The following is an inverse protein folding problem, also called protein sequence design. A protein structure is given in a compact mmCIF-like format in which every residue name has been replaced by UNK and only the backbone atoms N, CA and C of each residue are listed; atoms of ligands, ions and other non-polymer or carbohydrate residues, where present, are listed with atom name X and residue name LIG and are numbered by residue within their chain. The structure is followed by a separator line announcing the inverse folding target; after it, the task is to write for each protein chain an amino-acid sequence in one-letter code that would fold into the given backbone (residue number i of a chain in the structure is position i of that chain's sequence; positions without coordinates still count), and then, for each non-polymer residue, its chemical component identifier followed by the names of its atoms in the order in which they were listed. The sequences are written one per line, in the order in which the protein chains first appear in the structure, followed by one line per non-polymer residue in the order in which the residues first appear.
data_IF_702803041467
#
_entry.id   IF_702803041467
#
_cell.length_a   1.000
_cell.length_b   1.000
_cell.length_c   1.000
_cell.angle_alpha   90.00
_cell.angle_beta   90.00
_cell.angle_gamma   90.00
#
_symmetry.space_group_name_H-M   'P 1'
#
loop_
_entity.id
_entity.type
_entity.pdbx_description
1 polymer ?
#
# COMPACT_ATOMS: atom_id res chain seq x y z
N UNK A 1 13.16 -2.38 3.61
CA UNK A 1 11.92 -3.48 4.31
C UNK A 1 11.51 -4.52 3.79
N UNK A 2 11.08 -6.09 3.69
CA UNK A 2 10.43 -6.87 2.96
C UNK A 2 9.53 -7.29 4.29
N UNK A 3 8.71 -7.55 3.65
CA UNK A 3 7.32 -7.57 4.63
C UNK A 3 6.35 -8.60 3.91
N UNK A 4 5.95 -9.35 4.29
CA UNK A 4 4.75 -10.56 4.01
C UNK A 4 3.70 -10.37 4.34
N UNK A 5 2.80 -10.93 4.20
CA UNK A 5 0.97 -10.17 4.28
C UNK A 5 0.82 -10.28 6.31
N UNK A 6 1.62 -11.05 6.61
CA UNK A 6 1.03 -11.38 7.83
C UNK A 6 1.82 -10.39 8.88
N UNK A 7 2.72 -9.99 8.33
CA UNK A 7 3.77 -8.92 8.95
C UNK A 7 3.78 -7.14 8.44
N UNK A 8 2.88 -7.58 7.51
CA UNK A 8 2.45 -5.94 6.85
C UNK A 8 1.09 -6.05 7.89
N UNK A 9 0.51 -6.43 8.25
CA UNK A 9 -0.76 -6.06 8.71
C UNK A 9 -0.65 -5.90 10.21
N UNK A 10 0.86 -6.15 11.06
CA UNK A 10 1.02 -5.77 12.52
C UNK A 10 1.34 -4.57 12.35
N UNK A 11 2.25 -4.19 11.48
CA UNK A 11 2.81 -2.83 11.22
C UNK A 11 2.33 -1.34 11.19
N UNK A 12 0.81 -1.92 10.71
CA UNK A 12 -0.75 -0.74 10.54
C UNK A 12 -0.80 -0.22 11.55
N UNK A 13 -0.80 -1.13 13.38
CA UNK A 13 -0.92 -0.50 14.52
C UNK A 13 0.16 0.84 14.78
N UNK A 14 1.61 0.29 14.12
CA UNK A 14 2.87 1.61 14.39
C UNK A 14 2.60 2.26 13.93
N UNK A 15 2.42 2.27 12.38
CA UNK A 15 2.02 3.36 11.73
C UNK A 15 0.95 4.44 12.17
N UNK A 16 -0.21 3.90 13.07
CA UNK A 16 -1.33 4.51 13.22
C UNK A 16 -0.83 5.38 14.50
N UNK A 17 -0.37 4.59 15.47
CA UNK A 17 0.92 5.75 16.32
C UNK A 17 1.41 6.68 15.89
N UNK A 18 2.34 6.38 14.63
CA UNK A 18 2.97 7.44 13.70
C UNK A 18 2.19 8.61 13.16
N UNK A 19 1.08 8.50 13.21
CA UNK A 19 -0.43 9.31 12.40
C UNK A 19 -0.53 10.32 13.62
N UNK A 20 -1.18 9.37 14.45
CA UNK A 20 -1.77 10.11 15.87
C UNK A 20 -0.63 11.02 16.43
N UNK A 21 0.67 10.71 16.08
CA UNK A 21 1.64 11.36 16.77
C UNK A 21 1.79 12.82 15.71
N UNK A 22 1.33 12.69 14.65
CA UNK A 22 2.01 13.37 13.70
C UNK A 22 1.36 14.29 12.77
N UNK A 23 -0.15 13.81 13.24
CA UNK A 23 -1.08 14.22 12.65
C UNK A 23 -1.41 13.74 11.17
N UNK A 24 -0.52 13.56 10.73
CA UNK A 24 -0.80 13.10 9.37
C UNK A 24 0.70 12.22 8.82
N UNK A 25 0.43 11.07 8.06
CA UNK A 25 1.80 10.44 7.62
C UNK A 25 1.42 9.90 6.21
N UNK A 26 2.42 10.37 5.29
CA UNK A 26 2.57 9.86 3.90
C UNK A 26 3.58 8.39 3.49
N UNK A 27 3.04 7.50 3.23
CA UNK A 27 2.87 6.28 2.78
C UNK A 27 3.71 6.20 1.17
N UNK A 28 4.93 5.81 1.38
CA UNK A 28 5.18 5.09 -0.26
C UNK A 28 5.29 3.54 -0.02
N UNK A 29 4.35 2.97 -1.20
CA UNK A 29 4.93 1.63 -1.66
C UNK A 29 5.06 0.95 -2.53
N UNK A 30 6.47 -0.20 -2.45
CA UNK A 30 6.84 -0.45 -3.78
C UNK A 30 6.73 -2.06 -3.79
N UNK A 31 6.08 -2.34 -5.48
CA UNK A 31 6.42 -3.50 -5.15
C UNK A 31 6.81 -3.98 -6.56
N UNK A 32 7.44 -5.40 -6.52
CA UNK A 32 8.32 -6.28 -7.67
C UNK A 32 7.73 -7.36 -7.62
N UNK A 33 7.67 -8.23 -9.22
CA UNK A 33 7.18 -9.25 -9.28
C UNK A 33 8.12 -9.68 -10.79
N UNK A 34 8.18 -11.01 -10.87
CA UNK A 34 9.63 -11.59 -11.97
C UNK A 34 8.35 -12.00 -13.00
N UNK A 35 7.37 -12.26 -12.29
CA UNK A 35 6.30 -12.59 -13.61
C UNK A 35 5.31 -10.93 -13.91
N UNK A 36 5.40 -10.14 -13.47
CA UNK A 36 4.59 -8.93 -13.80
C UNK A 36 3.58 -9.46 -12.78
N UNK A 37 2.37 -7.95 -13.00
CA UNK A 37 1.07 -8.26 -12.60
C UNK A 37 -0.30 -8.49 -13.30
N UNK A 38 -0.88 -9.11 -12.61
CA UNK A 38 -1.92 -9.48 -13.55
C UNK A 38 -3.27 -7.80 -13.43
N UNK A 39 -2.97 -6.86 -14.73
CA UNK A 39 -3.71 -6.06 -14.41
C UNK A 39 -5.11 -5.59 -14.08
N UNK A 40 -6.29 -6.41 -14.58
CA UNK A 40 -7.20 -6.92 -13.78
C UNK A 40 -7.38 -6.81 -12.12
N UNK A 41 -6.69 -7.12 -12.00
CA UNK A 41 -5.96 -7.82 -10.43
C UNK A 41 -6.12 -7.03 -9.45
N UNK A 42 -4.53 -6.00 -10.00
CA UNK A 42 -4.04 -4.64 -9.62
C UNK A 42 -5.12 -3.59 -9.54
N UNK A 43 -6.36 -3.68 -10.44
CA UNK A 43 -7.21 -2.79 -10.65
C UNK A 43 -7.91 -2.98 -9.41
N UNK A 44 -8.89 -4.50 -9.41
CA UNK A 44 -9.80 -4.83 -8.76
C UNK A 44 -9.44 -4.90 -7.43
N UNK A 45 -8.48 -5.40 -6.69
CA UNK A 45 -7.71 -5.28 -5.14
C UNK A 45 -6.66 -4.99 -4.97
N UNK A 46 -7.11 -4.08 -5.62
CA UNK A 46 -5.54 -2.89 -4.83
C UNK A 46 -5.70 -1.26 -5.30
N UNK A 47 -6.27 -0.80 -6.29
CA UNK A 47 -6.74 0.45 -6.92
C UNK A 47 -7.63 0.90 -6.68
N UNK A 48 -8.87 0.03 -7.09
CA UNK A 48 -10.19 0.68 -6.48
C UNK A 48 -10.76 0.58 -4.96
N UNK A 49 -9.89 -0.51 -4.07
CA UNK A 49 -9.92 -0.05 -2.68
C UNK A 49 -9.25 0.78 -2.13
N UNK A 50 -8.77 1.36 -2.25
CA UNK A 50 -7.56 2.61 -2.14
C UNK A 50 -8.14 3.51 -2.33
N UNK A 51 -9.04 4.02 -3.83
CA UNK A 51 -9.58 5.10 -4.03
C UNK A 51 -10.78 5.05 -3.72
N UNK A 52 -11.38 4.00 -3.23
CA UNK A 52 -12.63 4.00 -2.09
C UNK A 52 -12.21 4.45 -0.95
N UNK A 53 -11.35 4.93 -0.57
CA UNK A 53 -11.07 5.13 1.15
C UNK A 53 -10.06 6.59 0.78
N UNK A 54 -10.25 7.55 -0.45
CA UNK A 54 -9.65 8.51 -0.38
C UNK A 54 -7.95 8.49 -0.58
N UNK A 55 -7.63 7.29 -0.75
CA UNK A 55 -6.20 7.70 -1.20
C UNK A 55 -5.65 7.44 -2.45
N UNK A 56 -4.53 8.21 -2.96
CA UNK A 56 -4.64 8.58 -4.39
C UNK A 56 -2.94 8.16 -4.58
N UNK A 57 -3.28 6.99 -5.39
CA UNK A 57 -2.10 5.75 -6.08
C UNK A 57 -1.36 6.45 -6.99
N UNK A 58 -0.26 6.32 -7.18
CA UNK A 58 0.64 6.77 -8.47
C UNK A 58 1.57 5.38 -8.72
N UNK A 59 1.00 5.08 -9.95
CA UNK A 59 1.97 3.65 -10.47
C UNK A 59 2.79 4.37 -11.46
N UNK A 60 4.02 3.91 -11.26
CA UNK A 60 5.42 4.04 -11.72
C UNK A 60 5.63 2.68 -12.53
N UNK A 61 5.00 2.55 -13.87
CA UNK A 61 5.95 1.14 -14.61
C UNK A 61 7.64 1.74 -14.71
N UNK A 62 8.52 1.38 -14.05
CA UNK A 62 9.47 1.95 -14.97
C UNK A 62 10.07 0.94 -15.32
#
# INVERSE_FOLDING_TARGET
MKLNKQTLYKTFNALGNLADMAGEIKIGIEAQSGEGFDRNRLRNAVKEPLEEVGIEIKISEE
#
